data_IF_055085034595
#
_entry.id   IF_055085034595
#
_cell.length_a   1.000
_cell.length_b   1.000
_cell.length_c   1.000
_cell.angle_alpha   90.00
_cell.angle_beta   90.00
_cell.angle_gamma   90.00
#
_symmetry.space_group_name_H-M   'P 1'
#
loop_
_entity.id
_entity.type
_entity.pdbx_description
1 polymer ?
#
# COMPACT_ATOMS: atom_id res chain seq x y z
N UNK A 1 -1.36 5.27 17.13
CA UNK A 1 0.49 5.27 17.39
C UNK A 1 0.19 4.05 18.51
N UNK A 2 0.11 3.86 19.75
CA UNK A 2 -0.28 2.88 21.10
C UNK A 2 -1.05 1.71 20.43
N UNK A 3 -1.77 2.01 19.43
CA UNK A 3 -3.19 0.95 19.31
C UNK A 3 -2.81 0.23 18.15
N UNK A 4 -1.51 0.66 17.21
CA UNK A 4 -0.80 -0.16 16.19
C UNK A 4 0.35 -0.41 16.74
N UNK A 5 1.00 -0.26 17.18
CA UNK A 5 2.02 -1.60 18.13
C UNK A 5 1.54 -2.19 18.77
N UNK A 6 0.40 -2.09 19.52
CA UNK A 6 0.11 -3.14 20.20
C UNK A 6 -0.76 -4.56 19.16
N UNK A 7 -1.54 -3.67 18.33
CA UNK A 7 -1.74 -4.86 17.44
C UNK A 7 -0.68 -5.55 16.59
N UNK A 8 0.16 -4.77 16.33
CA UNK A 8 1.60 -5.30 15.88
C UNK A 8 2.29 -6.25 17.01
N UNK A 9 2.04 -6.13 17.94
CA UNK A 9 2.77 -7.58 18.82
C UNK A 9 1.99 -8.43 19.16
N UNK A 10 0.57 -8.11 19.23
CA UNK A 10 -0.43 -9.15 18.86
C UNK A 10 -0.30 -10.30 17.59
N UNK A 11 -0.14 -9.87 16.32
CA UNK A 11 0.25 -10.00 15.12
C UNK A 11 1.32 -10.97 14.76
N UNK A 12 2.59 -10.32 15.75
CA UNK A 12 3.70 -11.10 15.33
C UNK A 12 4.00 -11.99 16.34
N UNK A 13 2.27 -12.68 17.45
CA UNK A 13 2.71 -13.66 17.91
C UNK A 13 1.82 -14.91 17.15
N UNK A 14 0.82 -14.60 16.96
CA UNK A 14 0.40 -15.14 15.59
C UNK A 14 0.45 -15.47 14.41
N UNK A 15 0.88 -14.91 14.08
CA UNK A 15 2.40 -15.22 12.63
C UNK A 15 3.62 -16.01 13.24
N UNK A 16 4.34 -16.42 14.18
CA UNK A 16 4.72 -17.04 15.02
C UNK A 16 3.72 -18.59 15.14
N UNK A 17 4.29 -19.74 14.32
CA UNK A 17 4.06 -21.26 14.74
C UNK A 17 2.97 -21.65 13.82
N UNK A 18 1.67 -22.25 14.34
CA UNK A 18 0.90 -22.57 13.20
C UNK A 18 -0.13 -21.99 13.58
N UNK A 19 -0.53 -21.07 13.82
CA UNK A 19 -1.70 -19.73 13.77
C UNK A 19 -1.29 -19.41 12.77
N UNK A 20 -0.68 -18.67 11.77
CA UNK A 20 -0.18 -18.40 10.32
C UNK A 20 -1.15 -18.88 9.81
N UNK A 21 -1.44 -20.17 9.39
CA UNK A 21 -2.58 -20.59 8.68
C UNK A 21 -4.08 -20.90 8.83
N UNK A 22 -4.46 -20.41 9.74
CA UNK A 22 -5.54 -20.35 10.80
C UNK A 22 -6.42 -19.21 10.13
N UNK A 23 -7.82 -19.45 9.21
CA UNK A 23 -8.49 -18.83 8.29
C UNK A 23 -9.00 -18.03 9.23
N UNK A 24 -9.44 -18.23 10.65
CA UNK A 24 -10.26 -17.30 11.52
C UNK A 24 -9.22 -16.37 11.93
N UNK A 25 -8.43 -15.89 11.86
CA UNK A 25 -7.57 -15.13 11.91
C UNK A 25 -7.42 -14.37 11.10
N UNK A 26 -7.88 -13.99 9.64
CA UNK A 26 -7.74 -13.32 8.68
C UNK A 26 -8.77 -12.12 8.71
N UNK A 27 -9.95 -11.95 9.49
CA UNK A 27 -10.19 -11.31 10.17
C UNK A 27 -10.06 -10.04 10.54
N UNK A 28 -9.00 -10.48 11.58
CA UNK A 28 -8.48 -9.42 12.39
C UNK A 28 -7.12 -9.45 11.49
N UNK A 29 -6.46 -9.99 10.40
CA UNK A 29 -5.38 -9.34 9.19
C UNK A 29 -6.16 -8.41 8.63
N UNK A 30 -7.33 -9.04 8.28
CA UNK A 30 -7.85 -7.32 6.90
C UNK A 30 -8.21 -6.13 7.49
N UNK A 31 -8.74 -6.37 8.93
CA UNK A 31 -8.94 -5.12 9.95
C UNK A 31 -7.41 -4.00 9.64
N UNK A 32 -6.52 -4.95 10.63
CA UNK A 32 -4.87 -4.67 10.36
C UNK A 32 -4.65 -3.90 8.94
N UNK A 33 -4.67 -4.53 8.11
CA UNK A 33 -4.01 -4.23 7.08
C UNK A 33 -4.90 -2.60 6.43
N UNK A 34 -6.51 -2.46 7.39
CA UNK A 34 -7.22 -1.50 6.75
C UNK A 34 -6.81 0.09 7.75
N UNK A 35 -6.03 -0.65 9.20
CA UNK A 35 -5.48 0.12 9.77
C UNK A 35 -4.35 0.41 9.55
N UNK A 36 -3.52 -0.12 8.85
CA UNK A 36 -2.24 0.12 7.94
C UNK A 36 -2.66 1.51 7.23
N UNK A 37 -3.70 1.36 6.39
CA UNK A 37 -3.81 2.12 5.62
C UNK A 37 -4.53 3.71 6.72
N UNK A 38 -5.31 3.49 7.37
CA UNK A 38 -5.42 4.62 8.13
C UNK A 38 -4.48 5.24 8.99
N UNK A 39 -3.82 4.80 9.35
CA UNK A 39 -2.38 5.07 10.76
C UNK A 39 -1.56 5.36 9.84
N UNK A 40 -1.14 5.02 8.33
CA UNK A 40 0.26 5.36 7.73
C UNK A 40 0.81 4.51 8.14
N UNK A 41 0.91 3.23 8.44
CA UNK A 41 1.87 1.92 9.28
C UNK A 41 2.12 1.33 8.18
N UNK A 42 2.99 0.61 8.17
CA UNK A 42 3.32 -0.42 7.12
C UNK A 42 4.03 -2.20 7.87
N UNK A 43 3.63 -3.08 6.96
CA UNK A 43 4.05 -4.22 8.06
C UNK A 43 3.77 -5.19 6.74
N UNK A 44 5.13 -5.83 6.26
CA UNK A 44 5.24 -6.14 5.06
C UNK A 44 4.66 -7.79 5.08
N UNK A 45 5.45 -8.34 6.72
CA UNK A 45 4.61 -9.70 6.50
C UNK A 45 3.65 -9.74 7.33
N UNK A 46 2.92 -9.41 8.13
CA UNK A 46 1.46 -8.98 8.08
C UNK A 46 0.51 -8.81 6.85
N UNK A 47 1.01 -8.46 5.52
CA UNK A 47 0.69 -8.36 4.24
C UNK A 47 0.61 -9.65 3.53
N UNK A 48 1.89 -9.91 3.21
CA UNK A 48 2.33 -11.42 3.17
C UNK A 48 1.22 -12.32 3.33
N UNK A 49 1.20 -12.21 4.64
CA UNK A 49 -0.07 -13.46 5.55
C UNK A 49 -1.20 -13.34 4.99
N UNK A 50 -1.73 -12.41 4.64
CA UNK A 50 -3.27 -12.18 4.41
C UNK A 50 -3.48 -12.98 3.02
N UNK A 51 -1.99 -12.23 1.77
CA UNK A 51 -2.10 -13.03 0.93
C UNK A 51 -1.65 -14.41 0.52
N UNK A 52 -1.21 -14.83 1.28
CA UNK A 52 -0.83 -16.19 1.96
C UNK A 52 -2.42 -16.95 2.01
N UNK A 53 -3.00 -16.69 3.04
CA UNK A 53 -4.30 -17.21 3.35
C UNK A 53 -5.39 -17.39 2.32
N UNK A 54 -5.22 -16.14 1.30
CA UNK A 54 -6.36 -16.07 -0.08
C UNK A 54 -5.97 -16.85 -0.79
N UNK A 55 -4.44 -17.25 -0.74
CA UNK A 55 -4.27 -18.58 -1.66
C UNK A 55 -4.74 -20.00 -1.35
N UNK A 56 -4.51 -19.85 0.20
CA UNK A 56 -5.03 -21.38 0.83
C UNK A 56 -6.34 -21.25 0.89
N UNK A 57 -7.31 -20.50 0.80
CA UNK A 57 -8.56 -20.52 1.01
C UNK A 57 -9.27 -19.30 0.13
N UNK A 58 -9.65 -19.67 -0.87
CA UNK A 58 -9.73 -19.03 -2.41
C UNK A 58 -11.41 -18.56 -2.03
N UNK A 59 -12.04 -19.16 -1.18
CA UNK A 59 -13.14 -18.32 -0.97
C UNK A 59 -13.52 -17.11 0.15
N UNK A 60 -12.20 -17.22 0.66
CA UNK A 60 -12.35 -15.75 1.42
C UNK A 60 -11.25 -14.70 0.96
N UNK A 61 -10.84 -14.75 -0.60
CA UNK A 61 -10.47 -13.83 -1.44
C UNK A 61 -11.55 -12.66 -1.44
N UNK A 62 -10.23 -11.21 -0.97
CA UNK A 62 -10.90 -10.15 -0.74
C UNK A 62 -9.83 -8.90 -1.77
N UNK A 63 -10.84 -8.64 -2.92
CA UNK A 63 -10.28 -8.00 -3.71
C UNK A 63 -9.95 -6.40 -3.40
N UNK A 64 -10.78 -5.69 -2.10
CA UNK A 64 -10.28 -4.62 -2.01
C UNK A 64 -8.95 -4.65 -0.84
N UNK A 65 -9.14 -5.52 0.17
CA UNK A 65 -7.69 -5.66 0.67
C UNK A 65 -6.75 -6.05 0.00
N UNK A 66 -6.22 -6.57 -0.89
CA UNK A 66 -5.49 -6.87 -1.89
C UNK A 66 -5.04 -5.90 -2.04
N UNK A 67 -6.13 -5.21 -3.10
CA UNK A 67 -5.82 -3.75 -3.92
C UNK A 67 -5.04 -2.86 -2.70
N UNK A 68 -5.37 -2.83 -1.71
CA UNK A 68 -4.58 -1.42 -0.60
C UNK A 68 -3.40 -2.27 -0.43
N UNK A 69 -3.08 -3.64 -0.11
CA UNK A 69 -1.58 -3.78 0.00
C UNK A 69 -0.71 -3.90 -1.05
N UNK A 70 -1.59 -3.49 -2.36
CA UNK A 70 -0.54 -3.22 -3.82
C UNK A 70 0.03 -2.10 -3.41
N UNK A 71 -1.42 -1.52 -3.20
CA UNK A 71 -1.38 0.37 -3.40
C UNK A 71 -0.55 0.46 -2.41
N UNK A 72 -0.49 -0.15 -1.00
CA UNK A 72 0.93 0.42 -0.01
C UNK A 72 2.40 -0.06 -0.11
N UNK A 73 2.32 -0.84 -0.92
CA UNK A 73 3.59 -2.00 -1.43
C UNK A 73 4.13 -1.21 -2.55
N UNK A 74 3.42 -0.52 -3.48
CA UNK A 74 3.60 0.37 -4.09
C UNK A 74 4.42 1.67 -3.54
N UNK A 75 3.90 2.48 -2.82
CA UNK A 75 4.25 3.56 -1.83
C UNK A 75 5.76 2.81 -1.17
N UNK A 76 6.19 1.93 -1.33
CA UNK A 76 7.46 1.55 -0.33
C UNK A 76 8.56 1.21 -1.46
N UNK A 77 8.42 1.99 -2.73
CA UNK A 77 9.18 1.93 -3.87
C UNK A 77 10.21 2.42 -3.43
N UNK A 78 11.65 2.19 -3.36
CA UNK A 78 12.13 1.38 -4.44
C UNK A 78 12.24 -0.47 -4.07
N UNK A 79 11.52 -0.69 -2.92
CA UNK A 79 11.95 -1.82 -2.32
C UNK A 79 11.35 -3.20 -3.21
N UNK A 80 11.92 -4.36 -3.13
CA UNK A 80 10.81 -5.59 -4.02
C UNK A 80 9.76 -6.19 -2.97
N UNK A 81 9.45 -5.16 -2.48
CA UNK A 81 8.00 -5.45 -1.72
C UNK A 81 7.09 -5.36 -2.21
N UNK A 82 6.58 -4.63 -3.51
CA UNK A 82 5.42 -5.50 -4.64
C UNK A 82 5.89 -6.38 -5.40
N UNK A 83 6.65 -7.03 -6.02
CA UNK A 83 7.49 -8.12 -6.70
C UNK A 83 6.65 -8.98 -6.12
N UNK A 84 7.37 -9.06 -4.73
CA UNK A 84 6.60 -9.70 -3.97
C UNK A 84 5.36 -10.11 -3.52
N UNK A 85 4.37 -9.04 -3.40
CA UNK A 85 3.33 -9.37 -3.38
C UNK A 85 2.57 -9.78 -4.55
N UNK A 86 3.23 -9.25 -5.52
CA UNK A 86 2.42 -9.84 -7.11
C UNK A 86 3.05 -11.39 -7.05
N UNK A 87 3.72 -12.08 -6.76
CA UNK A 87 4.01 -13.46 -6.62
C UNK A 87 3.38 -14.01 -5.90
N UNK A 88 2.59 -13.41 -4.64
CA UNK A 88 1.62 -13.74 -3.85
C UNK A 88 0.24 -13.86 -4.30
N UNK A 89 0.15 -13.45 -5.30
CA UNK A 89 -1.41 -13.44 -5.85
C UNK A 89 -1.72 -14.56 -7.20
N UNK A 90 -2.65 -15.32 -7.43
CA UNK A 90 -2.60 -16.09 -8.18
C UNK A 90 -2.89 -15.84 -9.48
N UNK A 91 -2.43 -15.88 -10.74
CA UNK A 91 -2.74 -15.45 -11.96
C UNK A 91 -3.78 -15.59 -12.22
N UNK A 92 -4.62 -15.69 -12.05
CA UNK A 92 -6.66 -15.56 -11.95
C UNK A 92 -7.16 -14.16 -11.58
N UNK A 93 -6.44 -13.98 -10.44
CA UNK A 93 -6.91 -12.85 -9.54
C UNK A 93 -5.76 -11.56 -10.16
N UNK A 94 -4.83 -11.94 -10.92
CA UNK A 94 -4.14 -10.52 -11.43
C UNK A 94 -4.26 -9.84 -12.56
N UNK A 95 -5.13 -10.95 -13.19
CA UNK A 95 -6.00 -10.48 -14.40
C UNK A 95 -7.32 -9.51 -14.49
N UNK A 96 -7.80 -9.91 -12.73
CA UNK A 96 -9.40 -8.99 -12.48
C UNK A 96 -8.75 -7.69 -12.28
N UNK A 97 -9.64 -7.12 -12.50
CA UNK A 97 -9.84 -5.42 -12.17
C UNK A 97 -10.46 -5.05 -11.08
N UNK A 98 -9.64 -4.37 -10.11
CA UNK A 98 -8.76 -3.49 -10.42
C UNK A 98 -6.97 -3.81 -10.24
N UNK A 99 -7.09 -5.03 -9.64
CA UNK A 99 -6.11 -5.30 -9.67
C UNK A 99 -4.49 -5.29 -10.38
N UNK A 100 -5.24 -5.49 -12.37
CA UNK A 100 -4.32 -5.90 -13.36
C UNK A 100 -3.63 -4.74 -13.45
N UNK A 101 -4.94 -3.32 -13.21
CA UNK A 101 -4.23 -2.03 -13.65
C UNK A 101 -2.75 -1.44 -12.13
N UNK A 102 -3.24 -1.90 -11.27
CA UNK A 102 -2.49 -1.52 -10.05
C UNK A 102 -1.00 -2.38 -10.41
N UNK A 103 -0.97 -3.57 -10.87
CA UNK A 103 0.22 -4.16 -11.57
C UNK A 103 1.23 -3.90 -12.29
N UNK A 104 0.14 -3.70 -13.85
CA UNK A 104 0.13 -2.93 -15.02
C UNK A 104 1.43 -1.54 -14.44
N UNK A 105 0.51 -0.82 -13.51
CA UNK A 105 1.10 0.68 -13.08
C UNK A 105 2.75 0.36 -12.54
N UNK A 106 2.77 -0.58 -10.91
CA UNK A 106 4.22 -0.93 -10.31
C UNK A 106 5.34 -1.93 -11.63
N UNK A 107 4.89 -2.58 -12.70
CA UNK A 107 5.76 -2.90 -13.65
C UNK A 107 6.46 -1.62 -14.35
N UNK A 108 5.56 -0.38 -14.86
CA UNK A 108 5.99 0.48 -15.43
C UNK A 108 6.82 1.43 -14.68
N UNK A 109 6.53 1.59 -13.15
CA UNK A 109 7.46 2.11 -11.90
C UNK A 109 8.62 1.61 -11.89
N UNK A 110 8.75 0.28 -11.96
CA UNK A 110 9.89 -1.11 -11.44
C UNK A 110 10.58 -0.38 -12.93
N UNK A 111 10.31 -0.61 -13.87
CA UNK A 111 11.03 -1.05 -15.39
C UNK A 111 11.76 0.44 -15.29
N UNK A 112 10.71 1.66 -15.05
CA UNK A 112 11.38 2.88 -15.15
C UNK A 112 12.55 3.60 -13.89
N UNK A 113 12.31 3.05 -13.14
CA UNK A 113 12.95 3.08 -12.12
C UNK A 113 14.59 2.56 -12.01
N UNK A 114 14.17 1.10 -12.64
CA UNK A 114 15.77 0.76 -12.58
C UNK A 114 16.33 1.27 -13.63
N UNK A 115 16.08 1.42 -14.86
CA UNK A 115 16.47 1.81 -16.24
C UNK A 115 17.14 2.93 -15.95
N UNK A 116 16.64 3.99 -14.83
CA UNK A 116 17.20 5.37 -14.81
C UNK A 116 17.31 5.92 -13.33
N UNK A 117 18.03 4.63 -12.51
CA UNK A 117 18.46 4.75 -10.76
C UNK A 117 19.49 6.16 -10.94
N UNK A 118 20.31 5.55 -11.86
CA UNK A 118 21.50 6.35 -12.11
C UNK A 118 21.46 8.11 -12.34
N UNK A 119 20.35 8.47 -12.93
CA UNK A 119 20.37 9.57 -12.96
C UNK A 119 19.06 10.24 -11.80
N UNK A 120 18.22 9.40 -11.23
CA UNK A 120 17.58 10.03 -10.27
C UNK A 120 17.89 9.88 -8.88
N UNK A 121 18.95 9.75 -8.41
CA UNK A 121 19.93 9.31 -7.40
C UNK A 121 20.34 11.30 -6.86
N UNK A 122 20.12 12.19 -8.49
CA UNK A 122 20.51 13.56 -7.80
C UNK A 122 19.42 14.42 -7.62
N UNK A 123 18.10 14.00 -7.38
CA UNK A 123 16.85 14.10 -7.74
C UNK A 123 16.02 14.66 -6.10
N UNK A 124 15.86 15.01 -5.14
CA UNK A 124 15.55 15.09 -4.00
C UNK A 124 14.00 15.06 -3.98
N UNK A 125 12.88 14.54 -3.16
CA UNK A 125 12.04 14.34 -3.55
C UNK A 125 11.06 14.05 -5.05
N UNK A 126 12.04 13.07 -6.03
CA UNK A 126 11.38 12.48 -7.19
C UNK A 126 10.83 11.22 -6.52
N UNK A 127 11.32 10.32 -5.39
CA UNK A 127 9.71 9.36 -5.18
C UNK A 127 8.96 9.74 -4.71
N UNK A 128 8.86 10.91 -3.90
CA UNK A 128 7.81 11.69 -3.05
C UNK A 128 7.09 12.57 -4.60
N UNK A 129 7.15 12.74 -5.50
CA UNK A 129 6.46 12.89 -6.96
C UNK A 129 6.04 12.07 -7.38
N UNK A 130 6.62 10.89 -7.79
CA UNK A 130 5.94 9.30 -8.05
C UNK A 130 5.10 9.24 -7.36
N UNK A 131 4.69 9.09 -6.10
CA UNK A 131 4.20 8.85 -4.84
C UNK A 131 2.84 9.61 -4.55
N UNK A 132 3.02 11.21 -4.90
CA UNK A 132 1.85 12.08 -5.46
C UNK A 132 1.02 11.23 -6.74
N UNK A 133 1.48 11.55 -7.65
CA UNK A 133 1.19 11.11 -9.33
C UNK A 133 0.15 9.51 -8.95
N UNK A 134 1.03 8.42 -8.12
CA UNK A 134 -0.08 7.61 -7.77
C UNK A 134 -1.40 7.57 -6.85
N UNK A 135 -0.80 8.43 -5.89
CA UNK A 135 -2.25 8.81 -5.38
C UNK A 135 -3.32 9.43 -5.98
N UNK A 136 -2.99 10.44 -6.77
CA UNK A 136 -3.74 11.22 -7.64
C UNK A 136 -4.32 10.32 -8.94
N UNK A 137 -3.50 9.35 -9.38
CA UNK A 137 -4.61 8.45 -10.71
C UNK A 137 -5.63 7.98 -9.66
N UNK A 138 -4.89 7.07 -8.68
CA UNK A 138 -5.63 6.26 -8.04
C UNK A 138 -7.18 6.77 -7.61
N UNK A 139 -6.91 8.40 -6.73
CA UNK A 139 -7.94 9.01 -6.40
C UNK A 139 -9.25 9.42 -7.48
N UNK A 140 -8.53 9.16 -8.65
CA UNK A 140 -9.22 9.64 -9.90
C UNK A 140 -10.09 8.77 -10.20
N UNK A 141 -9.80 7.15 -10.28
CA UNK A 141 -10.03 6.21 -11.02
C UNK A 141 -10.89 4.94 -10.05
N UNK A 142 -10.51 5.13 -8.36
CA UNK A 142 -11.53 4.70 -7.76
C UNK A 142 -12.46 5.64 -7.18
N UNK A 143 -13.73 4.96 -7.63
CA UNK A 143 -14.91 6.45 -6.96
C UNK A 143 -15.02 5.92 -5.59
N UNK A 144 -14.58 4.59 -5.24
CA UNK A 144 -15.09 4.15 -3.67
C UNK A 144 -13.85 3.78 -2.55
N UNK A 145 -12.82 4.45 -2.83
CA UNK A 145 -11.81 5.29 -2.29
C UNK A 145 -11.75 6.52 -1.34
N UNK A 146 -12.42 6.72 -0.26
CA UNK A 146 -12.49 7.46 0.37
C UNK A 146 -11.19 8.72 0.46
N UNK A 147 -11.41 9.55 -1.09
CA UNK A 147 -10.59 10.53 -1.45
C UNK A 147 -10.31 11.44 -0.05
N UNK A 148 -10.72 11.59 0.78
CA UNK A 148 -10.57 12.47 1.82
C UNK A 148 -9.33 11.96 2.66
N UNK A 149 -9.45 10.12 3.03
CA UNK A 149 -8.84 9.31 3.97
C UNK A 149 -7.28 9.37 3.49
N UNK A 150 -7.30 9.16 2.40
CA UNK A 150 -6.18 9.18 1.25
C UNK A 150 -4.82 10.44 1.10
N UNK A 151 -5.63 11.57 0.82
CA UNK A 151 -5.40 13.00 1.41
C UNK A 151 -5.02 13.71 2.74
N UNK A 152 -6.04 13.34 3.60
CA UNK A 152 -5.90 13.80 4.65
C UNK A 152 -4.64 13.30 5.40
N UNK A 153 -4.58 11.52 5.84
CA UNK A 153 -3.68 11.17 6.38
C UNK A 153 -2.08 11.62 5.40
N UNK A 154 -2.46 11.50 4.29
CA UNK A 154 -0.78 12.36 3.86
C UNK A 154 -0.53 13.48 4.12
N UNK A 155 -1.43 14.37 4.11
CA UNK A 155 -1.39 16.02 4.26
C UNK A 155 -0.52 15.75 6.27
N UNK A 156 -1.29 15.23 6.66
CA UNK A 156 -0.84 14.94 7.87
C UNK A 156 0.76 14.44 8.34
N UNK A 157 1.29 13.97 7.35
CA UNK A 157 2.64 13.67 7.58
C UNK A 157 3.86 14.48 6.55
N UNK A 158 3.29 15.20 5.74
CA UNK A 158 4.25 16.25 5.20
C UNK A 158 4.19 17.41 5.15
N UNK A 159 2.93 18.22 6.35
CA UNK A 159 3.24 19.36 6.66
C UNK A 159 2.04 20.35 5.03
N UNK A 160 1.39 19.32 4.88
CA UNK A 160 0.76 20.06 3.42
C UNK A 160 -0.49 20.74 3.69
N UNK A 161 -0.71 21.86 3.60
CA UNK A 161 -2.64 22.55 4.19
C UNK A 161 -2.91 22.99 2.59
N UNK A 162 -3.96 22.32 2.50
CA UNK A 162 -4.54 23.21 1.04
C UNK A 162 -5.43 24.27 1.27
N UNK A 163 -5.21 25.06 0.45
CA UNK A 163 -6.32 26.02 0.43
C UNK A 163 -7.73 25.82 -0.32
N UNK A 164 -8.95 26.49 0.43
CA UNK A 164 -10.12 26.63 -0.46
C UNK A 164 -10.17 26.37 -2.01
N UNK A 165 -9.46 26.71 -3.11
CA UNK A 165 -9.67 26.50 -4.11
C UNK A 165 -9.05 25.11 -5.19
N UNK A 166 -8.61 24.26 -4.06
CA UNK A 166 -8.03 22.77 -4.40
C UNK A 166 -6.41 22.43 -4.98
N UNK A 167 -6.05 23.92 -4.66
CA UNK A 167 -4.37 23.94 -5.34
C UNK A 167 -3.54 23.57 -4.17
N UNK A 168 -3.28 22.49 -4.16
CA UNK A 168 -1.96 21.83 -2.85
C UNK A 168 -1.10 23.09 -2.88
N UNK A 169 -0.43 23.90 -1.96
CA UNK A 169 0.85 24.68 -1.74
C UNK A 169 1.59 23.93 -0.72
N UNK A 170 2.36 23.69 -1.76
CA UNK A 170 3.90 22.68 -0.71
C UNK A 170 4.59 23.97 0.14
N UNK A 171 4.68 24.24 1.21
CA UNK A 171 5.64 25.21 2.08
C UNK A 171 6.63 24.40 2.54
N UNK A 172 7.69 24.07 1.53
CA UNK A 172 8.99 23.78 2.16
C UNK A 172 9.33 24.34 3.28
N UNK A 173 9.47 24.03 4.65
CA UNK A 173 10.19 24.71 5.79
C UNK A 173 11.20 23.98 5.54
N UNK A 174 12.31 25.10 4.80
CA UNK A 174 13.70 24.55 5.42
C UNK A 174 14.32 24.74 6.29
N UNK A 175 14.52 23.57 6.97
CA UNK A 175 15.85 23.61 7.68
C UNK A 175 17.62 22.79 6.91
#
# INVERSE_FOLDING_TARGET
>A
MVMFEQMRANLGKLLKGIDRYNPGNLATLECYVETQAKENAYDLEANLAVLKLYNFNPAFFQITVTVQILLKALTNLPHTDFTLCKCMIDQAHQEEWPIQQILYLGDLLETSLDENMDLLEGITGFEDSIRKFICHVVGITYQHIDRWLLLKVWMSKYGWSTDESGVSSIMASSQ
#
